data_IF_353786264605
#
_entry.id   IF_353786264605
#
_cell.length_a   1.000
_cell.length_b   1.000
_cell.length_c   1.000
_cell.angle_alpha   90.00
_cell.angle_beta   90.00
_cell.angle_gamma   90.00
#
_symmetry.space_group_name_H-M   'P 1'
#
loop_
_entity.id
_entity.type
_entity.pdbx_description
1 polymer ?
#
# COMPACT_ATOMS: atom_id res chain seq x y z
N UNK A 1 -63.86 -0.97 0.00
CA UNK A 1 -62.98 -0.23 0.34
C UNK A 1 -62.15 -1.17 1.06
N UNK A 2 -60.87 -0.62 0.84
CA UNK A 2 -59.16 -1.81 1.15
C UNK A 2 -58.46 -1.90 2.25
N UNK A 3 -58.50 -2.68 3.13
CA UNK A 3 -57.06 -2.21 3.42
C UNK A 3 -56.25 -3.49 3.57
N UNK A 4 -55.00 -3.52 3.11
CA UNK A 4 -53.98 -4.17 2.89
C UNK A 4 -53.25 -4.45 4.07
N UNK A 5 -53.41 -6.11 4.39
CA UNK A 5 -51.82 -6.52 5.35
C UNK A 5 -50.57 -5.79 5.27
N UNK A 6 -49.90 -4.64 5.88
CA UNK A 6 -48.55 -4.84 5.78
C UNK A 6 -48.01 -5.35 6.34
N UNK A 7 -46.98 -6.15 5.33
CA UNK A 7 -45.80 -6.82 5.80
C UNK A 7 -44.85 -6.19 6.21
N UNK A 8 -44.46 -5.93 7.64
CA UNK A 8 -43.31 -5.39 8.00
C UNK A 8 -42.19 -6.03 7.74
N UNK A 9 -41.44 -5.88 6.32
CA UNK A 9 -40.25 -6.48 6.18
C UNK A 9 -39.41 -5.71 6.71
N UNK A 10 -38.88 -5.75 7.99
CA UNK A 10 -37.44 -5.32 8.88
C UNK A 10 -36.37 -5.93 8.27
N UNK A 11 -35.96 -5.64 6.97
CA UNK A 11 -34.84 -5.68 6.73
C UNK A 11 -33.56 -5.47 7.67
N UNK A 12 -32.79 -6.15 7.76
CA UNK A 12 -31.76 -5.15 8.49
C UNK A 12 -30.62 -4.57 7.33
N UNK A 13 -31.10 -4.05 7.66
CA UNK A 13 -30.04 -2.48 7.30
C UNK A 13 -29.02 -2.78 8.00
N UNK A 14 -27.79 -3.49 7.57
CA UNK A 14 -26.61 -3.73 8.20
C UNK A 14 -25.52 -2.23 7.80
N UNK A 15 -25.53 -1.43 8.47
CA UNK A 15 -25.12 0.07 8.17
C UNK A 15 -23.93 -0.66 7.60
N UNK A 16 -24.12 -0.71 5.85
CA UNK A 16 -22.35 -0.78 5.12
C UNK A 16 -21.56 0.41 5.42
N UNK A 17 -21.01 0.12 7.01
CA UNK A 17 -19.81 1.19 7.47
C UNK A 17 -18.92 -0.02 7.47
N UNK A 18 -18.21 -0.81 6.79
CA UNK A 18 -17.40 -1.44 6.79
C UNK A 18 -16.23 -1.04 5.56
N UNK A 19 -15.33 0.04 6.04
CA UNK A 19 -14.29 0.46 5.30
C UNK A 19 -13.21 -0.62 5.03
N UNK A 20 -12.96 -0.05 3.41
CA UNK A 20 -12.22 -1.23 2.36
C UNK A 20 -10.98 -1.25 3.26
N UNK A 21 -10.49 -2.97 3.42
CA UNK A 21 -8.92 -3.18 4.28
C UNK A 21 -9.33 -2.73 5.59
N UNK A 22 -8.33 -3.16 6.10
CA UNK A 22 -8.00 -2.64 7.52
C UNK A 22 -7.64 -1.29 8.16
N UNK A 23 -8.28 -0.25 7.12
CA UNK A 23 -8.01 0.96 7.02
C UNK A 23 -9.57 2.02 7.44
N UNK A 24 -10.31 1.72 7.12
CA UNK A 24 -11.86 2.08 7.58
C UNK A 24 -12.39 3.41 5.82
N UNK A 25 -11.31 3.14 4.86
CA UNK A 25 -11.63 3.98 3.97
C UNK A 25 -12.63 3.52 2.50
N UNK A 26 -13.01 4.05 1.78
CA UNK A 26 -14.12 3.80 0.78
C UNK A 26 -13.11 2.79 0.17
N UNK A 27 -13.46 2.12 -1.21
CA UNK A 27 -12.47 1.48 -2.42
C UNK A 27 -11.79 2.47 -3.00
N UNK A 28 -12.28 3.58 -3.38
CA UNK A 28 -11.60 4.67 -4.52
C UNK A 28 -10.61 5.15 -3.38
N UNK A 29 -10.60 5.51 -2.43
CA UNK A 29 -9.84 6.22 -1.34
C UNK A 29 -8.85 5.14 -1.22
N UNK A 30 -9.11 3.60 -0.81
CA UNK A 30 -8.40 3.18 -0.68
C UNK A 30 -7.42 2.53 -1.87
N UNK A 31 -8.00 2.73 -2.77
CA UNK A 31 -6.91 2.48 -3.94
C UNK A 31 -6.17 3.81 -4.55
N UNK A 32 -6.61 4.75 -4.29
CA UNK A 32 -5.94 6.06 -4.29
C UNK A 32 -4.80 6.19 -3.18
N UNK A 33 -4.95 6.06 -1.94
CA UNK A 33 -3.61 5.77 -1.13
C UNK A 33 -2.93 4.34 -1.53
N UNK A 34 -3.17 3.08 -2.06
CA UNK A 34 -2.27 2.51 -2.38
C UNK A 34 -1.47 2.81 -3.49
N UNK A 35 -2.02 3.66 -4.27
CA UNK A 35 -1.64 3.66 -5.47
C UNK A 35 0.01 4.92 -5.00
N UNK A 36 -0.66 6.15 -3.72
CA UNK A 36 0.21 6.87 -3.28
C UNK A 36 1.56 6.56 -2.23
N UNK A 37 1.09 5.26 -1.47
CA UNK A 37 2.46 4.56 -1.16
C UNK A 37 3.15 3.64 -2.03
N UNK A 38 2.61 3.30 -3.11
CA UNK A 38 3.80 2.83 -3.98
C UNK A 38 4.23 4.00 -5.03
N UNK A 39 3.78 4.79 -5.57
CA UNK A 39 4.60 6.27 -5.60
C UNK A 39 5.70 6.62 -4.92
N UNK A 40 5.39 6.63 -3.64
CA UNK A 40 6.42 7.16 -2.56
C UNK A 40 7.98 6.14 -2.28
N UNK A 41 7.20 4.74 -2.60
CA UNK A 41 8.47 3.57 -2.13
C UNK A 41 9.40 3.23 -2.73
N UNK A 42 8.64 3.81 -4.71
CA UNK A 42 9.78 4.14 -6.07
C UNK A 42 10.26 5.05 -5.99
N UNK A 43 9.58 6.32 -5.51
CA UNK A 43 10.70 7.46 -5.55
C UNK A 43 11.95 7.11 -4.36
N UNK A 44 11.57 6.82 -3.17
CA UNK A 44 12.87 6.86 -2.67
C UNK A 44 14.16 5.16 -2.62
N UNK A 45 13.49 4.07 -3.94
CA UNK A 45 14.07 3.03 -4.43
C UNK A 45 15.13 3.59 -5.61
N UNK A 46 14.45 4.77 -6.32
CA UNK A 46 15.21 5.76 -7.10
C UNK A 46 16.28 6.50 -6.46
N UNK A 47 16.17 7.08 -5.15
CA UNK A 47 16.89 7.56 -4.26
C UNK A 47 18.13 7.41 -3.84
N UNK A 48 18.07 5.60 -3.78
CA UNK A 48 19.06 4.99 -2.91
C UNK A 48 19.61 4.19 -3.69
N UNK A 49 19.36 3.88 -5.12
CA UNK A 49 20.08 3.74 -6.46
C UNK A 49 21.04 4.87 -6.62
N UNK A 50 20.43 5.86 -6.84
CA UNK A 50 21.59 7.24 -7.20
C UNK A 50 22.48 7.21 -5.79
N UNK A 51 21.99 6.90 -4.64
CA UNK A 51 23.48 6.81 -3.73
C UNK A 51 24.08 6.19 -3.78
N UNK A 52 23.82 5.07 -4.36
CA UNK A 52 25.06 3.67 -4.33
C UNK A 52 25.46 4.00 -5.20
N UNK A 53 25.23 4.93 -6.27
CA UNK A 53 26.12 5.21 -7.93
C UNK A 53 27.20 6.37 -7.47
N UNK A 54 26.36 6.84 -6.33
CA UNK A 54 27.66 8.23 -6.22
C UNK A 54 28.39 7.95 -4.87
N UNK A 55 28.18 6.72 -4.41
CA UNK A 55 29.00 6.72 -2.58
C UNK A 55 30.28 5.90 -3.62
N UNK A 56 31.69 5.90 -3.14
CA UNK A 56 32.94 5.74 -3.24
C UNK A 56 32.78 4.62 -2.29
N UNK A 57 32.08 4.35 -1.27
CA UNK A 57 32.07 3.24 -0.40
C UNK A 57 30.87 3.06 0.17
N UNK A 58 30.37 1.68 -0.19
CA UNK A 58 28.67 1.30 0.28
C UNK A 58 28.48 1.28 1.62
N UNK A 59 29.33 1.06 2.43
CA UNK A 59 29.39 0.61 3.74
C UNK A 59 29.28 1.84 4.83
N UNK A 60 29.30 3.09 4.24
CA UNK A 60 28.76 4.54 4.55
C UNK A 60 27.44 4.41 4.59
N UNK A 61 26.97 3.73 3.77
CA UNK A 61 25.38 4.31 4.08
C UNK A 61 24.37 2.71 3.60
N UNK A 62 25.03 1.80 4.58
CA UNK A 62 24.67 0.30 4.97
C UNK A 62 23.20 0.30 5.56
N UNK A 63 23.26 1.54 6.14
CA UNK A 63 21.57 1.23 7.41
C UNK A 63 20.79 1.70 6.23
N UNK A 64 20.62 2.50 5.50
CA UNK A 64 19.92 3.48 4.62
C UNK A 64 19.63 1.78 3.05
N UNK A 65 20.90 0.85 2.55
CA UNK A 65 20.11 -0.05 2.19
C UNK A 65 19.61 -1.27 3.12
N UNK A 66 19.85 -1.36 4.34
CA UNK A 66 19.35 -2.41 4.55
C UNK A 66 17.74 -2.12 4.77
N UNK A 67 17.58 -0.65 5.45
CA UNK A 67 16.56 -0.29 5.43
C UNK A 67 15.19 -0.16 3.87
N UNK A 68 15.89 0.52 2.90
CA UNK A 68 15.45 -0.11 1.44
C UNK A 68 15.08 -1.30 1.34
N UNK A 69 16.01 -2.40 1.45
CA UNK A 69 16.14 -3.73 1.46
C UNK A 69 14.56 -3.97 2.04
N UNK A 70 14.26 -3.71 3.34
CA UNK A 70 13.45 -4.21 3.73
C UNK A 70 12.03 -3.75 3.76
N UNK A 71 11.98 -2.17 3.13
CA UNK A 71 11.07 -1.77 2.70
C UNK A 71 10.48 -2.63 1.34
N UNK A 72 11.41 -2.88 0.78
CA UNK A 72 11.00 -3.80 -0.79
C UNK A 72 10.62 -5.20 -0.64
N UNK A 73 10.91 -5.67 0.59
CA UNK A 73 10.25 -6.73 1.08
C UNK A 73 8.80 -7.06 1.62
N UNK A 74 8.70 -5.57 2.60
CA UNK A 74 7.26 -5.19 3.28
C UNK A 74 6.57 -5.14 1.94
N UNK A 75 7.07 -4.29 0.97
CA UNK A 75 6.13 -3.93 -0.10
C UNK A 75 5.89 -4.67 -1.48
N UNK A 76 6.27 -5.70 -0.85
CA UNK A 76 6.01 -6.78 -2.25
C UNK A 76 5.27 -7.18 -2.58
N UNK A 77 3.90 -7.36 -1.51
CA UNK A 77 2.33 -7.18 -2.16
C UNK A 77 2.10 -6.22 -3.39
N UNK A 78 2.10 -4.86 -3.16
CA UNK A 78 1.91 -3.77 -4.06
C UNK A 78 2.52 -3.88 -5.09
N UNK A 79 4.14 -4.48 -4.92
CA UNK A 79 4.95 -4.51 -6.51
C UNK A 79 4.25 -5.27 -7.36
N UNK A 80 3.94 -6.88 -7.15
CA UNK A 80 3.22 -7.78 -7.05
C UNK A 80 2.32 -7.28 -8.39
N UNK A 81 1.41 -6.78 -7.31
CA UNK A 81 0.13 -6.40 -8.12
C UNK A 81 0.27 -5.06 -9.12
N UNK A 82 0.91 -3.99 -9.00
CA UNK A 82 1.49 -3.28 -10.00
C UNK A 82 2.14 -3.66 -10.97
N UNK A 83 3.02 -4.52 -11.21
CA UNK A 83 3.55 -5.51 -12.46
C UNK A 83 2.38 -6.40 -13.17
N UNK A 84 1.50 -6.90 -11.99
CA UNK A 84 0.39 -7.62 -12.79
C UNK A 84 -0.43 -6.92 -13.80
N UNK A 85 -1.02 -5.41 -12.87
CA UNK A 85 -1.74 -4.68 -13.41
C UNK A 85 -1.50 -3.55 -14.88
N UNK A 86 0.08 -4.00 -14.90
CA UNK A 86 0.73 -3.38 -16.15
C UNK A 86 0.72 -4.04 -16.89
N UNK A 87 0.64 -5.63 -16.94
CA UNK A 87 0.63 -6.23 -18.06
C UNK A 87 -0.61 -6.81 -18.10
N UNK A 88 -1.93 -6.05 -17.96
CA UNK A 88 -2.55 -6.97 -18.00
C UNK A 88 -3.51 -7.77 -17.51
N UNK A 89 -2.80 -8.29 -16.48
CA UNK A 89 -2.85 -9.91 -16.02
C UNK A 89 -3.42 -9.42 -14.64
N UNK A 90 -4.60 -10.58 -14.48
CA UNK A 90 -6.21 -10.39 -13.06
C UNK A 90 -4.59 -10.46 -11.81
N UNK A 91 -4.91 -9.69 -10.85
CA UNK A 91 -4.47 -9.85 -9.30
C UNK A 91 -4.38 -10.72 -8.70
N UNK A 92 -5.97 -11.37 -9.00
CA UNK A 92 -6.75 -12.30 -8.59
C UNK A 92 -6.52 -12.27 -6.72
N UNK A 93 -7.75 -12.46 -6.14
CA UNK A 93 -8.16 -11.75 -4.31
C UNK A 93 -7.24 -12.35 -3.84
N UNK A 94 -6.62 -13.37 -3.82
CA UNK A 94 -5.93 -13.07 -3.02
C UNK A 94 -4.65 -12.27 -3.08
N UNK A 95 -3.77 -12.24 -3.65
CA UNK A 95 -3.22 -10.90 -3.97
C UNK A 95 -3.68 -9.34 -3.28
N UNK A 96 -5.03 -9.15 -4.24
CA UNK A 96 -5.48 -7.87 -3.31
C UNK A 96 -5.29 -8.14 -1.70
N UNK A 97 -5.98 -9.00 -1.32
CA UNK A 97 -5.72 -9.22 0.31
C UNK A 97 -4.45 -9.14 1.17
N UNK A 98 -3.83 -9.55 0.05
CA UNK A 98 -2.09 -9.02 0.59
C UNK A 98 -1.86 -8.13 0.73
N UNK A 99 -2.10 -6.96 -0.43
CA UNK A 99 -1.85 -5.69 -0.86
C UNK A 99 -2.88 -4.76 0.53
N UNK A 100 -3.65 -5.07 0.98
CA UNK A 100 -4.82 -4.59 2.03
C UNK A 100 -3.88 -5.04 3.05
N UNK A 101 -3.30 -5.69 3.55
CA UNK A 101 -2.59 -6.14 4.53
C UNK A 101 -1.17 -5.39 5.09
N UNK A 102 -0.43 -5.10 3.80
CA UNK A 102 0.89 -4.75 3.32
C UNK A 102 0.60 -3.35 3.25
N UNK A 103 -0.11 -2.71 2.94
CA UNK A 103 0.24 -1.17 2.20
C UNK A 103 0.10 -0.01 3.51
N UNK A 104 -0.07 -0.77 4.53
CA UNK A 104 0.47 0.12 5.93
C UNK A 104 1.58 -0.17 6.18
N UNK A 105 1.96 -1.19 6.61
CA UNK A 105 3.57 -1.29 7.22
C UNK A 105 4.26 -1.08 6.01
N UNK A 106 4.03 -1.22 4.58
CA UNK A 106 4.97 -1.06 3.32
C UNK A 106 5.18 1.12 3.71
N UNK A 107 3.92 1.65 3.92
CA UNK A 107 3.96 3.22 4.01
C UNK A 107 5.27 3.24 5.58
N UNK A 108 4.87 2.61 6.18
CA UNK A 108 5.73 3.20 7.39
C UNK A 108 7.40 2.62 7.23
N UNK A 109 7.51 1.03 6.50
CA UNK A 109 8.84 1.00 5.96
C UNK A 109 9.60 2.26 5.12
N UNK A 110 8.54 2.75 4.30
CA UNK A 110 8.77 3.44 3.14
C UNK A 110 9.33 5.14 4.07
N UNK A 111 8.71 5.51 5.30
CA UNK A 111 8.71 6.48 5.93
C UNK A 111 10.17 6.17 6.86
N UNK A 112 10.31 6.02 7.19
CA UNK A 112 11.65 4.97 7.51
C UNK A 112 12.86 5.12 6.95
N UNK A 113 12.91 4.56 5.61
CA UNK A 113 13.92 5.32 4.41
C UNK A 113 14.32 6.41 3.92
N UNK A 114 12.91 7.46 4.32
CA UNK A 114 12.84 8.25 3.94
C UNK A 114 13.38 9.47 4.76
N UNK A 115 13.30 9.07 6.29
CA UNK A 115 13.98 9.63 7.94
C UNK A 115 15.74 9.32 7.22
N UNK A 116 16.08 8.36 6.81
CA UNK A 116 17.14 8.02 7.08
C UNK A 116 18.17 8.65 5.93
N UNK A 117 17.02 9.04 4.81
CA UNK A 117 18.29 9.69 3.86
C UNK A 117 17.67 11.54 4.34
N UNK A 118 16.87 11.64 4.93
CA UNK A 118 16.90 13.12 5.07
C UNK A 118 17.99 13.60 6.31
N UNK A 119 18.35 12.80 7.20
CA UNK A 119 19.38 12.63 7.75
C UNK A 119 21.09 12.88 7.48
N UNK A 120 20.96 13.12 5.78
CA UNK A 120 22.37 13.09 4.92
C UNK A 120 22.05 14.61 4.40
N UNK A 121 21.06 15.30 4.72
CA UNK A 121 21.27 16.97 4.57
C UNK A 121 20.90 17.63 5.86
#
# INVERSE_FOLDING_TARGET
MVMILVIALSGCAKPFWGGYGGTGLSREAFEAYVEQVFRFQNRLTNEVMLLSLRSDDLNQYNDIFLAEHEMHEICRPLNEYATKSMDDQNAGLLLMRRVERSVVPCEQAAQYVDLLLRHLY
#
